data_IF_470978609681
#
_entry.id   IF_470978609681
#
_cell.length_a   1.000
_cell.length_b   1.000
_cell.length_c   1.000
_cell.angle_alpha   90.00
_cell.angle_beta   90.00
_cell.angle_gamma   90.00
#
_symmetry.space_group_name_H-M   'P 1'
#
loop_
_entity.id
_entity.type
_entity.pdbx_description
1 polymer ?
#
# COMPACT_ATOMS: atom_id res chain seq x y z
N UNK A 1 -15.86 22.12 2.86
CA UNK A 1 -14.74 20.93 2.58
C UNK A 1 -15.53 19.65 2.01
N UNK A 2 -14.92 18.99 1.09
CA UNK A 2 -15.52 17.27 0.15
C UNK A 2 -15.17 16.43 1.72
N UNK A 3 -15.91 15.55 1.66
CA UNK A 3 -15.88 14.17 2.71
C UNK A 3 -14.85 13.47 1.93
N UNK A 4 -14.49 12.97 2.47
CA UNK A 4 -13.68 11.27 2.42
C UNK A 4 -14.59 10.15 1.12
N UNK A 5 -15.86 10.41 1.44
CA UNK A 5 -17.04 9.38 0.77
C UNK A 5 -16.90 10.38 -0.70
N UNK A 6 -17.33 11.43 -0.15
CA UNK A 6 -17.42 12.27 -1.91
C UNK A 6 -16.51 11.97 -2.75
N UNK A 7 -14.85 12.38 -2.14
CA UNK A 7 -13.67 12.04 -2.63
C UNK A 7 -13.61 10.70 -3.72
N UNK A 8 -13.86 9.56 -2.87
CA UNK A 8 -14.06 8.32 -3.10
C UNK A 8 -14.99 8.18 -4.48
N UNK A 9 -16.53 8.33 -4.37
CA UNK A 9 -17.35 8.22 -4.72
C UNK A 9 -16.92 9.09 -6.15
N UNK A 10 -16.30 10.20 -6.09
CA UNK A 10 -16.14 11.31 -7.36
C UNK A 10 -15.05 10.68 -8.42
N UNK A 11 -14.02 10.02 -7.92
CA UNK A 11 -12.64 9.55 -8.36
C UNK A 11 -13.22 8.15 -8.70
N UNK A 12 -13.51 7.59 -8.13
CA UNK A 12 -14.41 6.33 -8.91
C UNK A 12 -14.87 6.44 -10.12
N UNK A 13 -15.81 7.51 -9.97
CA UNK A 13 -17.08 7.41 -11.49
C UNK A 13 -16.10 8.41 -12.53
N UNK A 14 -15.21 9.36 -12.00
CA UNK A 14 -14.40 9.86 -13.10
C UNK A 14 -12.90 8.82 -13.77
N UNK A 15 -12.64 7.77 -13.12
CA UNK A 15 -12.21 6.97 -13.46
C UNK A 15 -12.65 6.09 -14.17
N UNK A 16 -13.87 5.35 -14.10
CA UNK A 16 -14.73 4.15 -15.04
C UNK A 16 -14.90 5.21 -16.27
N UNK A 17 -15.48 6.50 -16.20
CA UNK A 17 -15.96 7.60 -17.10
C UNK A 17 -14.71 7.43 -18.14
N UNK A 18 -13.54 7.19 -17.51
CA UNK A 18 -12.16 7.73 -18.43
C UNK A 18 -11.34 6.17 -18.96
N UNK A 19 -12.52 5.14 -19.04
CA UNK A 19 -12.05 3.57 -19.59
C UNK A 19 -12.00 2.62 -18.85
N UNK A 20 -11.54 2.76 -17.43
CA UNK A 20 -11.09 2.03 -16.61
C UNK A 20 -11.82 1.07 -15.98
N UNK A 21 -11.78 0.23 -15.95
CA UNK A 21 -13.10 -1.13 -15.58
C UNK A 21 -13.79 -1.16 -14.31
N UNK A 22 -14.81 -0.88 -14.24
CA UNK A 22 -15.30 -1.07 -12.30
C UNK A 22 -14.59 -1.07 -11.34
N UNK A 23 -13.34 -2.46 -10.84
CA UNK A 23 -13.08 -2.86 -9.81
C UNK A 23 -11.34 -2.09 -9.86
N UNK A 24 -10.91 -2.01 -11.08
CA UNK A 24 -9.76 -0.90 -11.54
C UNK A 24 -10.01 0.89 -11.23
N UNK A 25 -11.64 0.77 -10.86
CA UNK A 25 -11.86 2.23 -10.83
C UNK A 25 -12.39 2.28 -9.04
N UNK A 26 -12.78 1.34 -8.53
CA UNK A 26 -12.99 1.30 -7.00
C UNK A 26 -11.42 1.22 -6.62
N UNK A 27 -10.64 1.15 -7.23
CA UNK A 27 -8.85 0.73 -6.33
C UNK A 27 -8.67 2.65 -6.84
N UNK A 28 -9.14 2.88 -7.82
CA UNK A 28 -8.34 4.82 -7.55
C UNK A 28 -9.17 5.34 -6.54
N UNK A 29 -10.59 5.11 -6.51
CA UNK A 29 -11.65 5.72 -5.71
C UNK A 29 -10.77 5.92 -3.94
N UNK A 30 -10.40 4.83 -3.30
CA UNK A 30 -9.95 4.31 -2.32
C UNK A 30 -8.91 4.89 -2.24
N UNK A 31 -7.99 4.68 -3.19
CA UNK A 31 -6.41 5.51 -3.36
C UNK A 31 -6.11 6.60 -3.45
N UNK A 32 -7.70 7.59 -4.07
CA UNK A 32 -7.04 8.48 -3.54
C UNK A 32 -7.76 9.29 -2.75
N UNK A 33 -8.65 8.62 -1.91
CA UNK A 33 -9.36 8.80 -0.90
C UNK A 33 -7.74 8.96 0.62
N UNK A 34 -6.96 7.67 0.54
CA UNK A 34 -6.12 7.75 0.90
C UNK A 34 -5.28 9.05 1.03
N UNK A 35 -4.62 9.01 -0.05
CA UNK A 35 -4.01 10.67 -0.35
C UNK A 35 -4.31 11.67 0.36
N UNK A 36 -5.58 12.05 0.17
CA UNK A 36 -6.19 13.04 0.85
C UNK A 36 -6.67 13.09 2.55
N UNK A 37 -6.16 11.33 2.92
CA UNK A 37 -6.00 11.59 4.25
C UNK A 37 -4.57 11.74 4.90
N UNK A 38 -3.67 11.94 3.90
CA UNK A 38 -2.58 11.59 4.58
C UNK A 38 -1.93 13.59 4.39
N UNK A 39 -2.87 14.11 3.36
CA UNK A 39 -2.77 15.68 3.24
C UNK A 39 -2.23 15.61 1.95
N UNK A 40 -1.90 14.89 1.09
CA UNK A 40 -1.44 14.28 0.03
C UNK A 40 -2.17 14.28 -1.19
N UNK A 41 -1.86 15.40 -2.55
CA UNK A 41 -2.46 15.93 -3.70
C UNK A 41 -3.30 14.62 -4.54
N UNK A 42 -4.25 14.09 -4.17
CA UNK A 42 -4.83 13.03 -4.69
C UNK A 42 -5.69 13.37 -6.06
N UNK A 43 -6.83 14.40 -5.23
CA UNK A 43 -7.67 14.79 -6.39
C UNK A 43 -7.01 15.42 -7.44
N UNK A 44 -6.03 16.76 -6.98
CA UNK A 44 -5.35 17.03 -8.08
C UNK A 44 -4.41 16.11 -8.79
N UNK A 45 -4.21 15.32 -8.68
CA UNK A 45 -3.20 14.36 -9.46
C UNK A 45 -3.85 13.63 -10.17
N UNK A 46 -5.48 13.06 -9.59
CA UNK A 46 -5.81 12.57 -10.44
C UNK A 46 -6.95 13.30 -11.78
N UNK A 47 -6.97 14.17 -11.47
CA UNK A 47 -7.77 15.57 -12.44
C UNK A 47 -6.77 15.21 -13.56
N UNK A 48 -5.38 16.10 -13.06
CA UNK A 48 -4.57 16.31 -14.26
C UNK A 48 -4.03 15.22 -15.43
N UNK A 49 -4.13 13.79 -14.53
CA UNK A 49 -3.85 12.42 -14.79
C UNK A 49 -5.11 12.62 -16.01
N UNK A 50 -6.12 12.22 -15.53
CA UNK A 50 -7.32 11.86 -16.41
C UNK A 50 -7.80 12.95 -17.67
N UNK A 51 -7.01 13.99 -17.26
CA UNK A 51 -7.07 15.04 -18.31
C UNK A 51 -5.86 14.81 -19.30
N UNK A 52 -4.81 14.74 -19.09
CA UNK A 52 -3.79 14.18 -20.20
C UNK A 52 -4.12 12.75 -20.72
N UNK A 53 -4.73 12.18 -20.14
CA UNK A 53 -4.60 10.46 -20.04
C UNK A 53 -4.52 10.62 -21.83
N UNK A 54 -5.47 10.79 -22.23
CA UNK A 54 -5.77 10.92 -23.65
C UNK A 54 -4.71 11.20 -24.73
N UNK A 55 -3.36 12.19 -24.46
CA UNK A 55 -2.57 12.55 -25.04
C UNK A 55 -0.99 12.11 -24.93
N UNK A 56 -1.03 11.14 -23.95
CA UNK A 56 -0.05 10.12 -22.78
C UNK A 56 -0.17 8.80 -23.57
N UNK A 57 1.11 8.18 -24.17
CA UNK A 57 1.06 6.75 -24.23
C UNK A 57 1.93 6.12 -22.68
N UNK A 58 0.49 5.16 -22.83
CA UNK A 58 0.66 4.52 -21.46
C UNK A 58 1.26 3.16 -21.61
N UNK A 59 1.95 2.24 -20.93
CA UNK A 59 2.09 1.06 -20.59
C UNK A 59 1.80 0.29 -19.66
N UNK A 60 0.85 -0.66 -19.93
CA UNK A 60 0.49 -0.79 -18.82
C UNK A 60 1.01 -2.36 -18.71
N UNK A 61 1.98 -2.28 -17.15
CA UNK A 61 2.57 -3.76 -17.01
C UNK A 61 1.75 -4.46 -16.49
N UNK A 62 2.30 -5.79 -16.80
CA UNK A 62 1.39 -7.15 -15.88
C UNK A 62 2.06 -7.57 -15.25
N UNK A 63 2.91 -7.91 -15.76
CA UNK A 63 4.29 -8.65 -14.81
C UNK A 63 5.67 -7.71 -14.05
N UNK A 64 5.37 -7.81 -12.75
CA UNK A 64 6.83 -6.90 -11.96
C UNK A 64 7.65 -7.70 -12.04
N UNK A 65 8.85 -7.35 -11.79
CA UNK A 65 9.96 -7.78 -11.90
C UNK A 65 11.21 -7.02 -10.87
N UNK A 66 12.31 -7.38 -11.11
CA UNK A 66 13.08 -6.05 -10.34
C UNK A 66 13.52 -4.98 -11.08
N UNK A 67 13.84 -5.08 -12.10
CA UNK A 67 13.83 -3.98 -13.00
C UNK A 67 12.70 -4.11 -14.20
N UNK A 68 12.48 -2.86 -14.26
CA UNK A 68 11.22 -2.32 -15.25
C UNK A 68 11.41 -1.04 -15.84
N UNK A 69 11.50 -1.20 -17.54
CA UNK A 69 11.57 -0.50 -18.60
C UNK A 69 11.00 -0.76 -19.64
N UNK A 70 10.12 0.51 -19.72
CA UNK A 70 8.95 0.89 -20.74
C UNK A 70 9.67 1.71 -22.07
N UNK A 71 11.25 1.43 -22.07
CA UNK A 71 11.63 2.45 -23.01
C UNK A 71 11.60 3.52 -23.16
N UNK A 72 11.02 4.13 -23.79
CA UNK A 72 10.65 5.48 -24.08
C UNK A 72 9.15 5.96 -23.87
N UNK A 73 8.28 4.96 -23.35
CA UNK A 73 6.99 4.95 -22.83
C UNK A 73 7.25 5.18 -21.17
N UNK A 74 5.97 5.05 -20.89
CA UNK A 74 5.34 6.11 -19.52
C UNK A 74 4.47 4.47 -18.89
N UNK A 75 5.21 4.25 -17.56
CA UNK A 75 3.84 3.22 -17.00
C UNK A 75 2.58 3.81 -16.78
N UNK A 76 1.47 3.26 -17.14
CA UNK A 76 0.41 3.56 -16.18
C UNK A 76 0.26 3.56 -14.88
N UNK A 77 0.16 4.56 -13.89
CA UNK A 77 0.52 4.58 -12.33
C UNK A 77 -0.78 3.90 -11.85
N UNK A 78 -1.97 3.76 -12.24
CA UNK A 78 -2.73 2.97 -11.70
C UNK A 78 -2.83 1.53 -11.61
N UNK A 79 -2.18 1.23 -13.06
CA UNK A 79 -2.73 -0.36 -13.55
C UNK A 79 -1.18 -0.80 -13.28
N UNK A 80 0.41 -0.22 -13.00
CA UNK A 80 1.30 -0.48 -12.32
C UNK A 80 0.93 -0.61 -10.86
N UNK A 81 0.25 0.07 -10.19
CA UNK A 81 -0.17 0.00 -8.85
C UNK A 81 -1.02 -1.34 -9.16
N UNK A 82 -2.09 -1.29 -9.08
CA UNK A 82 -3.09 -2.63 -8.78
C UNK A 82 -2.21 -3.70 -9.19
N UNK A 83 -1.00 -4.13 -10.05
CA UNK A 83 -0.59 -5.23 -10.62
C UNK A 83 0.54 -5.41 -9.32
N UNK A 84 0.90 -4.37 -8.68
CA UNK A 84 2.14 -4.02 -7.72
C UNK A 84 1.87 -4.80 -6.26
N UNK A 85 0.36 -4.23 -6.07
CA UNK A 85 -0.30 -4.69 -5.37
C UNK A 85 -0.50 -6.46 -5.08
N UNK A 86 -1.25 -6.66 -6.32
CA UNK A 86 -1.53 -8.27 -6.54
C UNK A 86 -0.31 -9.20 -6.21
N UNK A 87 0.67 -8.69 -6.42
CA UNK A 87 1.92 -9.52 -6.74
C UNK A 87 2.81 -9.08 -5.04
N UNK A 88 2.65 -8.60 -4.28
CA UNK A 88 3.52 -7.83 -3.24
C UNK A 88 3.70 -9.26 -2.61
N UNK A 89 3.23 -9.98 -2.47
CA UNK A 89 3.74 -11.11 -1.82
C UNK A 89 4.70 -12.10 -2.12
N UNK A 90 4.82 -12.01 -3.36
CA UNK A 90 6.03 -12.74 -4.72
C UNK A 90 6.98 -11.34 -4.26
N UNK A 91 6.52 -10.09 -4.99
CA UNK A 91 7.54 -9.33 -4.93
C UNK A 91 8.74 -8.70 -3.35
N UNK A 92 8.00 -9.11 -2.73
CA UNK A 92 8.58 -8.90 -1.00
C UNK A 92 9.93 -10.03 -1.08
N UNK A 93 10.71 -11.02 -1.56
CA UNK A 93 11.53 -11.32 -1.41
C UNK A 93 12.71 -10.51 -2.01
N UNK A 94 12.45 -9.53 -3.46
CA UNK A 94 13.49 -8.51 -4.28
C UNK A 94 13.70 -7.82 -3.27
N UNK A 95 15.14 -7.36 -3.22
CA UNK A 95 15.74 -6.33 -2.61
C UNK A 95 15.21 -5.31 -2.98
N UNK A 96 15.18 -5.20 -4.06
CA UNK A 96 14.59 -3.26 -4.78
C UNK A 96 13.96 -3.82 -6.39
N UNK A 97 12.99 -2.99 -6.32
CA UNK A 97 11.94 -3.11 -7.45
C UNK A 97 12.23 -1.65 -7.75
N UNK A 98 12.71 -1.65 -9.17
CA UNK A 98 12.55 -0.20 -10.10
C UNK A 98 11.79 -0.57 -11.18
N UNK A 99 11.62 1.31 -11.18
CA UNK A 99 10.62 1.61 -13.20
C UNK A 99 11.07 2.30 -13.31
N UNK A 100 11.15 2.40 -14.33
CA UNK A 100 11.65 3.82 -14.84
C UNK A 100 10.64 4.49 -15.74
N UNK A 101 10.08 5.61 -15.78
CA UNK A 101 9.27 6.29 -15.95
C UNK A 101 7.85 6.00 -15.90
N UNK A 102 7.54 6.14 -14.81
CA UNK A 102 5.92 6.19 -14.11
C UNK A 102 5.24 7.78 -14.04
N UNK A 103 3.87 7.51 -15.07
CA UNK A 103 3.26 9.15 -14.97
C UNK A 103 2.58 9.29 -14.25
N UNK A 104 2.43 10.43 -13.58
CA UNK A 104 1.79 11.12 -12.46
C UNK A 104 1.69 9.79 -10.95
N UNK A 105 3.15 9.43 -10.60
CA UNK A 105 3.94 8.23 -9.28
C UNK A 105 3.04 8.61 -8.37
N UNK A 106 2.29 10.03 -7.74
CA UNK A 106 1.54 10.00 -6.84
C UNK A 106 0.56 9.21 -6.93
N UNK A 107 -0.07 8.63 -7.98
CA UNK A 107 -1.33 7.87 -7.86
C UNK A 107 -0.97 6.94 -8.00
N UNK A 108 0.28 6.57 -7.78
CA UNK A 108 0.80 5.07 -7.16
C UNK A 108 1.56 4.79 -6.24
N UNK A 109 1.49 5.74 -5.14
CA UNK A 109 2.26 5.88 -4.02
C UNK A 109 1.41 5.03 -2.64
N UNK A 110 -0.19 5.51 -2.82
CA UNK A 110 -1.39 4.53 -2.08
C UNK A 110 -1.37 3.00 -2.45
N UNK A 111 -0.93 2.36 -3.65
CA UNK A 111 -0.86 1.36 -3.90
C UNK A 111 0.53 0.56 -2.67
N UNK A 112 1.54 1.12 -2.85
CA UNK A 112 2.89 1.10 -2.05
C UNK A 112 2.50 1.32 -0.61
N UNK A 113 2.01 2.00 -0.24
CA UNK A 113 1.20 1.93 0.95
C UNK A 113 0.42 1.21 1.68
N UNK A 114 -0.39 0.40 1.26
CA UNK A 114 -1.21 -0.83 1.23
C UNK A 114 0.04 -1.81 1.29
N UNK A 115 0.60 -1.67 -0.14
CA UNK A 115 1.19 -3.18 0.26
C UNK A 115 2.37 -3.75 1.67
N UNK A 116 2.87 -2.43 2.24
CA UNK A 116 3.71 -2.21 3.51
C UNK A 116 2.85 -2.44 4.32
N UNK A 117 0.85 -2.63 4.72
CA UNK A 117 0.59 -3.35 5.66
C UNK A 117 0.41 -4.81 5.48
N UNK A 118 0.01 -4.83 3.72
CA UNK A 118 -0.04 -6.32 3.49
C UNK A 118 1.18 -7.57 3.69
N UNK A 119 2.21 -6.69 3.78
CA UNK A 119 3.35 -7.61 4.00
C UNK A 119 4.24 -7.68 5.64
N UNK A 120 3.32 -6.60 6.29
CA UNK A 120 3.83 -6.35 7.25
C UNK A 120 5.39 -5.69 7.73
N UNK A 121 5.68 -4.81 6.52
CA UNK A 121 6.85 -3.81 6.81
C UNK A 121 7.02 -2.93 6.31
N UNK A 122 7.92 -1.68 6.75
CA UNK A 122 8.04 -0.36 5.59
C UNK A 122 8.55 -0.53 4.87
N UNK A 123 8.12 0.25 3.81
CA UNK A 123 8.17 0.08 2.59
C UNK A 123 9.15 1.36 2.43
N UNK A 124 9.93 1.46 1.73
CA UNK A 124 10.79 3.21 1.09
C UNK A 124 10.63 3.11 -0.46
N UNK A 125 9.41 4.29 -1.19
CA UNK A 125 9.67 4.67 -1.75
C UNK A 125 10.06 5.88 -2.57
N UNK A 126 11.60 5.88 -3.75
CA UNK A 126 11.73 7.14 -4.23
C UNK A 126 11.17 7.35 -5.92
N UNK A 127 10.78 8.53 -5.60
CA UNK A 127 10.53 8.94 -7.01
C UNK A 127 11.61 10.10 -6.90
N UNK A 128 12.15 10.14 -8.05
CA UNK A 128 13.61 10.53 -8.35
C UNK A 128 14.05 11.04 -6.81
N UNK A 129 14.07 12.43 -6.70
CA UNK A 129 14.92 12.81 -5.48
C UNK A 129 14.13 12.79 -4.54
N UNK A 130 12.65 12.60 -5.07
CA UNK A 130 11.41 12.30 -3.21
C UNK A 130 11.56 11.30 -2.85
N UNK A 131 11.20 11.08 -1.36
CA UNK A 131 11.44 9.73 -0.32
C UNK A 131 10.43 10.13 0.43
N UNK A 132 9.23 8.51 0.03
CA UNK A 132 8.08 8.30 1.18
C UNK A 132 8.53 7.17 1.77
N UNK A 133 8.74 6.88 3.12
CA UNK A 133 9.06 5.92 3.98
C UNK A 133 7.09 5.45 4.54
N UNK A 134 6.59 4.74 3.73
CA UNK A 134 5.47 3.99 4.15
C UNK A 134 5.22 2.74 5.57
N UNK A 135 4.75 3.25 6.66
CA UNK A 135 4.98 2.39 7.85
C UNK A 135 3.40 1.83 7.97
N UNK A 136 3.34 0.50 7.92
CA UNK A 136 2.07 -0.33 7.66
C UNK A 136 0.38 0.64 7.27
N UNK A 137 0.49 1.66 6.56
CA UNK A 137 -0.41 2.00 5.66
C UNK A 137 -1.14 2.81 6.86
N UNK A 138 -0.27 3.42 7.74
CA UNK A 138 -0.97 4.28 8.89
C UNK A 138 -0.18 5.80 8.84
N UNK A 139 1.32 5.70 8.58
CA UNK A 139 1.89 6.56 8.17
C UNK A 139 2.97 6.50 7.34
N UNK A 140 3.17 8.69 6.35
CA UNK A 140 3.49 8.52 5.59
C UNK A 140 4.72 9.53 5.53
N UNK A 141 6.24 9.45 5.80
CA UNK A 141 7.08 9.97 6.04
C UNK A 141 7.37 9.99 4.85
N UNK A 142 7.71 12.39 4.23
CA UNK A 142 8.36 12.10 3.02
C UNK A 142 9.03 13.77 3.28
N UNK A 143 10.21 14.11 2.44
CA UNK A 143 10.75 15.32 1.65
C UNK A 143 9.89 16.02 0.80
N UNK A 144 8.85 15.81 0.63
CA UNK A 144 7.61 15.87 -0.49
C UNK A 144 7.03 17.19 -0.24
N UNK A 145 7.13 18.64 -1.02
CA UNK A 145 6.01 19.59 -0.86
C UNK A 145 4.65 19.53 -1.22
N UNK A 146 3.68 19.68 -0.76
CA UNK A 146 2.48 19.21 -1.04
C UNK A 146 1.67 20.06 -1.88
N UNK A 147 2.17 20.96 -2.50
CA UNK A 147 2.26 21.67 -3.59
C UNK A 147 2.21 21.60 -4.98
N UNK A 148 3.33 20.56 -4.94
CA UNK A 148 4.10 20.19 -6.34
C UNK A 148 3.17 18.97 -6.86
N UNK A 149 3.09 19.14 -8.16
CA UNK A 149 2.57 18.13 -8.81
C UNK A 149 3.63 17.01 -9.96
N UNK A 150 3.90 16.21 -9.39
CA UNK A 150 5.12 14.84 -10.72
C UNK A 150 4.62 14.64 -11.69
N UNK A 151 4.66 15.14 -12.75
CA UNK A 151 3.78 14.38 -13.71
C UNK A 151 4.42 13.05 -14.38
N UNK A 152 5.87 12.98 -13.96
CA UNK A 152 6.52 12.00 -14.51
C UNK A 152 7.64 12.14 -13.53
N UNK A 153 7.92 10.65 -13.25
CA UNK A 153 9.09 10.54 -12.18
C UNK A 153 10.27 9.44 -13.42
N UNK A 154 11.05 9.83 -13.64
CA UNK A 154 12.16 9.22 -14.55
C UNK A 154 12.62 7.58 -14.13
N UNK A 155 13.18 7.49 -12.77
CA UNK A 155 13.42 6.52 -11.78
C UNK A 155 12.41 6.70 -10.34
N UNK A 156 12.20 5.35 -10.39
CA UNK A 156 10.92 4.93 -9.24
C UNK A 156 12.12 4.15 -8.54
N UNK A 157 12.13 3.60 -7.23
CA UNK A 157 13.12 2.81 -6.54
C UNK A 157 11.83 2.21 -4.90
N UNK A 158 11.36 1.28 -5.18
CA UNK A 158 11.05 0.36 -4.29
C UNK A 158 11.78 -0.48 -3.07
N UNK A 159 12.05 -0.05 -2.12
CA UNK A 159 13.11 -1.21 -1.08
C UNK A 159 11.56 -1.56 0.26
N UNK A 160 11.96 -2.64 0.44
CA UNK A 160 10.98 -3.24 1.34
C UNK A 160 11.89 -3.74 2.34
N UNK A 161 11.57 -2.76 3.71
CA UNK A 161 12.74 -2.65 4.99
C UNK A 161 12.29 -3.78 5.68
N UNK A 162 13.51 -5.20 6.24
CA UNK A 162 13.38 -5.62 7.15
C UNK A 162 13.27 -5.24 8.73
N UNK A 163 12.66 -6.10 9.20
CA UNK A 163 11.80 -5.08 10.65
C UNK A 163 13.05 -5.67 11.26
N UNK A 164 13.81 -5.06 12.34
CA UNK A 164 14.63 -5.45 13.02
C UNK A 164 14.28 -4.63 14.87
N UNK A 165 14.50 -5.70 15.07
CA UNK A 165 14.06 -5.41 16.92
C UNK A 165 14.69 -5.11 17.53
N UNK A 166 14.45 -4.14 18.42
CA UNK A 166 14.93 -3.09 19.44
C UNK A 166 15.41 -3.82 20.75
N UNK A 167 14.80 -5.12 20.49
CA UNK A 167 15.66 -6.25 22.09
C UNK A 167 16.48 -7.29 22.05
N UNK A 168 16.90 -7.23 23.07
CA UNK A 168 17.66 -8.77 22.55
C UNK A 168 16.68 -9.71 23.02
N UNK A 169 17.49 -10.99 22.61
CA UNK A 169 16.90 -12.36 23.14
C UNK A 169 16.26 -12.34 24.61
N UNK A 170 17.82 -11.65 25.29
CA UNK A 170 17.60 -12.31 26.86
C UNK A 170 16.40 -11.22 27.64
N UNK A 171 16.21 -9.97 26.85
CA UNK A 171 14.91 -9.55 27.28
C UNK A 171 13.76 -9.50 27.29
N UNK A 172 13.65 -10.21 25.66
CA UNK A 172 12.59 -11.07 25.51
C UNK A 172 12.26 -12.29 26.34
N UNK A 173 13.07 -12.44 26.66
CA UNK A 173 13.15 -13.96 27.42
C UNK A 173 12.47 -13.54 28.97
N UNK A 174 13.12 -12.66 29.82
CA UNK A 174 12.71 -12.15 30.38
C UNK A 174 11.43 -11.66 30.83
N UNK A 175 11.52 -10.62 29.91
CA UNK A 175 9.73 -10.46 29.78
C UNK A 175 8.76 -11.48 29.39
N UNK A 176 8.95 -12.53 28.94
CA UNK A 176 7.89 -13.45 28.65
C UNK A 176 8.20 -14.12 29.74
N UNK A 177 9.08 -14.39 30.69
CA UNK A 177 9.14 -15.14 31.91
C UNK A 177 7.91 -14.74 33.03
N UNK A 178 8.15 -13.33 32.94
CA UNK A 178 6.93 -12.44 33.50
C UNK A 178 5.77 -12.80 33.37
N UNK A 179 5.39 -12.53 31.86
CA UNK A 179 4.53 -13.26 31.52
C UNK A 179 3.39 -14.33 31.91
N UNK A 180 4.59 -15.42 32.15
CA UNK A 180 3.89 -16.79 32.35
C UNK A 180 3.36 -16.64 33.82
N UNK A 181 3.25 -15.60 34.48
CA UNK A 181 2.78 -15.45 35.55
C UNK A 181 1.09 -15.20 35.60
N UNK A 182 0.64 -14.74 34.70
CA UNK A 182 -0.68 -14.62 34.10
C UNK A 182 -1.04 -16.13 33.87
N UNK A 183 -0.89 -16.85 33.45
CA UNK A 183 -0.80 -18.49 32.74
C UNK A 183 -1.59 -18.75 34.23
N UNK A 184 -3.17 -19.28 34.01
CA UNK A 184 -3.53 -19.54 35.06
C UNK A 184 -3.60 -21.64 34.61
N UNK A 185 -3.11 -22.12 36.07
CA UNK A 185 -3.38 -23.74 36.18
C UNK A 185 -3.93 -24.24 35.15
N UNK A 186 -4.37 -24.93 34.17
CA UNK A 186 -5.41 -25.59 33.33
C UNK A 186 -6.35 -26.89 34.45
N UNK A 187 -7.01 -25.92 35.95
CA UNK A 187 -7.80 -26.91 36.50
C UNK A 187 -8.39 -27.84 35.43
N UNK A 188 -8.88 -28.86 36.16
CA UNK A 188 -9.90 -29.78 35.04
C UNK A 188 -11.59 -29.61 35.03
N UNK A 189 -11.78 -28.51 35.77
CA UNK A 189 -13.07 -27.39 35.73
C UNK A 189 -12.95 -26.41 34.61
N UNK A 190 -11.79 -25.89 34.70
CA UNK A 190 -11.55 -24.99 33.17
C UNK A 190 -11.66 -25.90 31.93
N UNK A 191 -11.20 -26.98 31.71
CA UNK A 191 -11.42 -27.95 30.62
C UNK A 191 -12.82 -28.36 30.44
N UNK A 192 -13.08 -28.46 31.38
CA UNK A 192 -15.15 -29.06 31.32
C UNK A 192 -15.99 -27.86 30.96
N UNK A 193 -15.58 -26.46 31.03
CA UNK A 193 -16.61 -25.11 31.19
C UNK A 193 -15.53 -24.07 30.04
N UNK A 194 -14.78 -24.66 29.41
CA UNK A 194 -13.86 -24.14 27.87
C UNK A 194 -15.03 -23.57 27.05
N UNK A 195 -15.41 -22.28 26.74
CA UNK A 195 -16.46 -22.10 25.64
C UNK A 195 -16.46 -22.55 24.41
N UNK A 196 -17.48 -23.32 23.99
CA UNK A 196 -17.89 -24.22 23.04
C UNK A 196 -17.81 -26.01 22.87
N UNK A 197 -17.51 -26.56 24.12
CA UNK A 197 -17.46 -27.63 24.20
C UNK A 197 -18.62 -28.13 24.81
N UNK A 198 -19.77 -28.01 24.61
CA UNK A 198 -21.00 -28.00 25.01
C UNK A 198 -21.31 -30.16 24.48
N UNK A 199 -20.80 -30.81 25.55
CA UNK A 199 -21.54 -31.99 25.41
C UNK A 199 -22.79 -32.18 25.58
N UNK A 200 -23.38 -31.55 24.71
CA UNK A 200 -25.32 -32.00 25.01
C UNK A 200 -26.35 -31.47 23.68
N UNK A 201 -25.52 -31.77 22.39
CA UNK A 201 -26.86 -31.91 21.31
C UNK A 201 -27.30 -33.38 21.28
N UNK A 202 -28.00 -34.07 21.95
CA UNK A 202 -28.89 -34.78 22.05
C UNK A 202 -29.95 -34.50 22.37
N UNK A 203 -30.93 -34.18 21.15
CA UNK A 203 -32.25 -34.37 20.93
C UNK A 203 -32.97 -33.55 19.70
#
# INVERSE_FOLDING_TARGET
>A
MKSLSEIDTVSKRSSRAAGYSWGIAEEVGKNVRLLEIFSLPGIKNLNSFLNEKKNIKLVNLKLITEENNANNLQYCPVIAGVNFLDQIKTLQILNEIKFKKIAYPMLFLPFVSRASEIVGKRILLKLDEKEFLMNFNNYIYSNFSKKEIIKIAENVSIKILENEDSFSDNEWKELYKISEETFVEESESLKQSGAGAGSSDND
#
